data_IF_932904305135
#
_entry.id   IF_932904305135
#
_cell.length_a   1.000
_cell.length_b   1.000
_cell.length_c   1.000
_cell.angle_alpha   90.00
_cell.angle_beta   90.00
_cell.angle_gamma   90.00
#
_symmetry.space_group_name_H-M   'P 1'
#
loop_
_entity.id
_entity.type
_entity.pdbx_description
1 polymer ?
#
# COMPACT_ATOMS: atom_id res chain seq x y z
N UNK A 1 18.07 1.26 1.63
CA UNK A 1 17.21 3.07 2.22
C UNK A 1 16.90 2.56 3.29
N UNK A 2 16.83 3.63 4.26
CA UNK A 2 17.08 3.15 5.40
C UNK A 2 15.59 3.78 6.25
N UNK A 3 14.71 1.87 6.80
CA UNK A 3 13.72 1.88 7.32
C UNK A 3 13.86 2.79 8.36
N UNK A 4 12.68 3.72 8.73
CA UNK A 4 12.64 4.09 9.84
C UNK A 4 11.54 3.49 10.68
N UNK A 5 11.39 3.88 11.82
CA UNK A 5 10.64 3.54 13.21
C UNK A 5 10.38 5.25 13.19
N UNK A 6 8.99 5.33 12.52
CA UNK A 6 8.11 6.42 13.09
C UNK A 6 7.80 6.30 14.30
N UNK A 7 7.35 5.74 14.70
CA UNK A 7 6.53 5.27 16.20
C UNK A 7 6.91 3.72 17.28
N UNK A 8 7.25 3.56 18.39
CA UNK A 8 7.45 2.50 18.65
C UNK A 8 6.23 1.71 18.85
N UNK A 9 5.12 2.51 19.17
CA UNK A 9 3.76 1.83 19.82
C UNK A 9 3.69 1.60 21.39
N UNK A 10 2.60 1.30 21.66
CA UNK A 10 2.46 0.51 23.33
C UNK A 10 1.61 -0.29 22.96
N UNK A 11 1.47 -1.11 24.27
CA UNK A 11 1.09 -2.18 24.38
C UNK A 11 1.34 -3.59 24.35
N UNK A 12 1.28 -5.26 24.76
CA UNK A 12 1.67 -5.99 24.22
C UNK A 12 0.40 -6.90 24.52
N UNK A 13 -0.21 -7.81 23.33
CA UNK A 13 0.60 -7.36 21.85
C UNK A 13 0.23 -6.14 21.61
N UNK A 14 1.34 -5.91 20.46
CA UNK A 14 1.23 -4.31 19.29
C UNK A 14 1.23 -4.53 18.29
N UNK A 15 -0.03 -3.69 17.54
CA UNK A 15 -0.21 -3.74 15.97
C UNK A 15 1.01 -2.88 15.35
N UNK A 16 0.66 -3.68 14.23
CA UNK A 16 1.85 -3.06 13.22
C UNK A 16 1.50 -2.38 12.26
N UNK A 17 1.65 -1.04 12.03
CA UNK A 17 1.58 -0.81 10.77
C UNK A 17 2.46 -0.73 9.41
N UNK A 18 3.10 -0.83 8.49
CA UNK A 18 4.53 -0.79 8.09
C UNK A 18 3.80 -0.01 6.18
N UNK A 19 4.69 0.94 6.10
CA UNK A 19 4.78 2.02 5.12
C UNK A 19 5.48 2.19 4.11
N UNK A 20 5.48 2.14 2.65
CA UNK A 20 5.86 1.98 1.58
C UNK A 20 5.67 2.58 1.10
N UNK A 21 7.12 3.18 0.51
CA UNK A 21 6.75 4.80 0.01
C UNK A 21 6.36 5.86 0.36
N UNK A 22 6.56 6.42 1.41
CA UNK A 22 5.82 7.38 2.78
C UNK A 22 7.62 8.13 3.61
N UNK A 23 7.48 9.42 2.98
CA UNK A 23 8.56 9.94 3.06
C UNK A 23 8.41 10.63 4.72
N UNK A 24 9.73 10.92 5.07
CA UNK A 24 9.97 11.23 6.93
C UNK A 24 8.64 12.78 6.89
N UNK A 25 8.59 13.66 6.39
CA UNK A 25 7.56 15.16 5.90
C UNK A 25 6.35 14.45 6.78
N UNK A 26 6.13 12.98 6.23
CA UNK A 26 4.66 12.48 6.84
C UNK A 26 4.33 11.81 8.36
N UNK A 27 5.79 11.72 8.68
CA UNK A 27 5.88 11.62 10.19
C UNK A 27 4.62 12.15 11.26
N UNK A 28 4.50 13.23 11.33
CA UNK A 28 4.11 13.97 12.34
C UNK A 28 2.16 13.39 12.12
N UNK A 29 1.87 13.33 10.72
CA UNK A 29 0.72 13.44 10.55
C UNK A 29 -0.04 12.12 10.40
N UNK A 30 1.05 11.19 10.50
CA UNK A 30 1.28 9.53 10.37
C UNK A 30 1.13 9.45 11.80
N UNK A 31 1.72 9.72 12.78
CA UNK A 31 1.26 9.65 14.30
C UNK A 31 0.02 9.84 14.74
N UNK A 32 -0.28 11.47 13.77
CA UNK A 32 -1.74 12.10 14.66
C UNK A 32 -2.96 10.83 14.39
N UNK A 33 -2.65 10.51 12.70
CA UNK A 33 -4.03 9.30 12.37
C UNK A 33 -4.00 8.19 13.11
N UNK A 34 -3.32 7.55 13.35
CA UNK A 34 -2.81 6.63 14.21
C UNK A 34 -3.55 6.34 15.50
N UNK A 35 -2.73 7.53 15.85
CA UNK A 35 -2.15 7.49 17.93
C UNK A 35 -1.24 6.52 18.21
N UNK A 36 -1.29 6.92 19.37
CA UNK A 36 0.25 6.14 20.14
C UNK A 36 0.31 5.02 20.44
N UNK A 37 -1.05 3.95 20.29
CA UNK A 37 -0.66 2.51 20.05
C UNK A 37 -0.29 1.84 19.25
N UNK A 38 -0.16 1.98 17.91
CA UNK A 38 0.47 1.26 16.85
C UNK A 38 1.69 1.32 16.56
N UNK A 39 2.86 -0.08 16.62
CA UNK A 39 4.67 0.68 16.19
C UNK A 39 4.35 0.90 14.24
N UNK A 40 4.79 2.38 14.00
CA UNK A 40 4.44 2.52 12.74
C UNK A 40 6.21 2.80 11.90
N UNK A 41 6.07 1.71 11.42
CA UNK A 41 7.85 1.53 10.65
C UNK A 41 7.30 2.27 9.12
N UNK A 42 8.14 3.02 8.42
CA UNK A 42 7.86 3.59 7.10
C UNK A 42 9.11 3.61 6.25
N UNK A 43 9.14 3.27 5.21
CA UNK A 43 10.06 3.28 4.07
C UNK A 43 10.16 4.51 3.23
N UNK A 44 10.89 5.08 3.06
CA UNK A 44 11.26 6.21 1.91
C UNK A 44 11.11 5.81 0.56
N UNK A 45 11.10 4.37 0.68
CA UNK A 45 11.61 3.81 -1.12
C UNK A 45 10.04 2.83 -1.24
N UNK A 46 9.85 2.42 -2.78
CA UNK A 46 8.78 1.42 -3.02
C UNK A 46 8.95 -0.08 -2.57
N UNK A 47 10.50 -0.53 -2.43
CA UNK A 47 10.77 -1.70 -2.29
C UNK A 47 10.90 -1.94 -0.77
N UNK A 48 11.28 -1.18 0.18
CA UNK A 48 11.58 -1.50 1.53
C UNK A 48 11.80 -2.95 1.74
N UNK A 49 12.37 -3.37 2.65
CA UNK A 49 12.69 -4.64 3.00
C UNK A 49 11.47 -6.02 2.81
N UNK A 50 11.36 -7.39 3.17
CA UNK A 50 10.33 -8.68 3.20
C UNK A 50 10.00 -8.08 4.73
N UNK A 51 8.49 -8.54 4.89
CA UNK A 51 7.91 -7.75 6.22
C UNK A 51 8.37 -8.25 7.38
N UNK A 52 8.96 -10.66 7.36
CA UNK A 52 9.75 -10.76 8.48
C UNK A 52 10.67 -9.99 9.10
N UNK A 53 11.29 -9.33 8.05
CA UNK A 53 12.82 -8.55 8.27
C UNK A 53 12.56 -7.13 8.90
N UNK A 54 11.29 -6.62 8.23
CA UNK A 54 10.67 -5.41 9.27
C UNK A 54 9.83 -5.61 10.49
N UNK A 55 9.61 -6.94 10.81
CA UNK A 55 8.63 -7.25 12.15
C UNK A 55 9.81 -7.80 12.91
N UNK A 56 11.28 -8.32 12.37
CA UNK A 56 12.25 -8.48 13.15
C UNK A 56 12.91 -7.29 13.80
N UNK A 57 13.03 -5.65 13.25
CA UNK A 57 13.68 -5.00 13.48
C UNK A 57 13.03 -4.33 14.70
N UNK A 58 11.25 -4.43 14.90
CA UNK A 58 10.25 -4.07 15.85
C UNK A 58 10.74 -4.82 17.10
N UNK A 59 10.74 -6.21 17.11
CA UNK A 59 10.74 -7.21 17.81
C UNK A 59 12.40 -7.40 18.42
N UNK A 60 12.86 -6.87 18.15
CA UNK A 60 14.76 -6.80 18.24
C UNK A 60 14.96 -6.14 19.15
N UNK A 61 14.23 -4.36 18.90
CA UNK A 61 14.47 -3.17 20.00
C UNK A 61 13.41 -3.21 21.04
N UNK A 62 12.01 -4.25 21.01
CA UNK A 62 11.53 -4.28 22.40
C UNK A 62 10.96 -5.85 21.88
N UNK A 63 10.64 -6.56 23.29
CA UNK A 63 10.51 -7.90 23.43
C UNK A 63 8.92 -7.79 23.38
N UNK A 64 8.01 -7.40 22.17
CA UNK A 64 6.69 -7.36 22.39
C UNK A 64 6.07 -8.53 21.21
N UNK A 65 4.86 -8.79 21.00
CA UNK A 65 4.40 -9.61 20.42
C UNK A 65 3.73 -8.84 19.57
N UNK A 66 4.18 -8.84 18.24
CA UNK A 66 3.13 -8.28 17.17
C UNK A 66 1.97 -8.79 17.22
N UNK A 67 0.33 -8.41 17.27
CA UNK A 67 -0.62 -9.26 16.96
C UNK A 67 -1.24 -9.09 15.35
N UNK A 68 -1.44 -7.70 15.20
CA UNK A 68 -2.16 -7.40 13.76
C UNK A 68 -1.02 -6.30 12.91
N UNK A 69 -0.97 -6.98 11.80
CA UNK A 69 -0.49 -6.50 10.68
C UNK A 69 -0.84 -5.73 9.65
N UNK A 70 -1.18 -4.60 9.33
CA UNK A 70 -1.50 -3.41 8.46
C UNK A 70 -0.37 -3.12 6.91
N UNK A 71 -0.48 -3.36 5.88
CA UNK A 71 0.39 -2.85 4.92
C UNK A 71 -0.25 -1.72 4.16
N UNK A 72 0.59 -0.56 4.17
CA UNK A 72 -0.32 0.61 3.35
C UNK A 72 1.23 1.06 2.28
N UNK A 73 0.38 1.13 1.20
CA UNK A 73 1.54 1.45 -0.15
C UNK A 73 1.15 2.75 -0.98
N UNK A 74 1.72 4.20 -0.92
CA UNK A 74 1.93 5.15 -1.62
C UNK A 74 2.15 4.85 -3.14
N UNK A 75 1.59 4.76 -4.52
CA UNK A 75 1.82 4.85 -5.81
C UNK A 75 2.89 3.76 -6.31
N UNK A 76 4.03 3.22 -6.23
CA UNK A 76 5.00 2.28 -6.08
C UNK A 76 5.12 2.14 -5.68
N UNK A 77 5.35 2.02 -4.16
CA UNK A 77 5.19 1.54 -2.34
C UNK A 77 3.60 0.17 -2.63
N UNK A 78 2.83 0.28 -3.67
CA UNK A 78 1.60 -0.89 -3.41
C UNK A 78 2.70 -2.29 -4.29
N UNK A 79 3.76 -2.37 -5.22
CA UNK A 79 4.50 -3.26 -5.09
C UNK A 79 5.15 -3.95 -3.92
N UNK A 80 5.63 -3.26 -2.96
CA UNK A 80 5.87 -3.82 -2.08
C UNK A 80 4.77 -4.19 -1.04
N UNK A 81 3.72 -3.83 -1.05
CA UNK A 81 2.44 -4.26 -0.26
C UNK A 81 1.80 -5.77 -1.49
N UNK A 82 1.77 -5.40 -2.51
CA UNK A 82 1.66 -6.67 -3.59
C UNK A 82 2.82 -7.63 -3.34
N UNK A 83 4.18 -7.48 -3.24
CA UNK A 83 4.50 -8.89 -2.69
C UNK A 83 4.38 -9.28 -1.81
N UNK A 84 4.43 -8.85 -0.26
CA UNK A 84 4.17 -9.55 0.70
C UNK A 84 2.72 -9.94 0.61
N UNK A 85 1.37 -9.78 0.27
CA UNK A 85 0.15 -10.22 0.18
C UNK A 85 0.26 -11.91 -0.67
N UNK A 86 1.40 -11.70 -2.26
CA UNK A 86 1.94 -13.01 -2.63
C UNK A 86 2.64 -13.57 -1.99
N UNK A 87 3.24 -13.14 -1.16
CA UNK A 87 4.75 -14.44 -0.02
C UNK A 87 3.53 -14.77 0.61
N UNK A 88 2.05 -15.14 0.87
CA UNK A 88 1.28 -15.75 1.76
C UNK A 88 1.25 -14.58 2.80
N UNK A 89 1.68 -13.35 3.40
CA UNK A 89 1.27 -12.75 4.54
C UNK A 89 -0.05 -12.65 5.45
N UNK A 90 -0.66 -13.13 6.17
CA UNK A 90 -2.00 -12.99 6.44
C UNK A 90 -1.81 -11.50 7.14
N UNK A 91 -1.94 -10.19 6.64
CA UNK A 91 -1.94 -9.19 7.22
C UNK A 91 -3.69 -8.74 7.44
N UNK A 92 -3.76 -7.79 8.41
CA UNK A 92 -5.14 -7.80 9.11
C UNK A 92 -5.70 -6.23 8.26
N UNK A 93 -5.18 -6.08 7.45
CA UNK A 93 -5.17 -4.71 6.77
C UNK A 93 -4.52 -4.43 5.53
N UNK A 94 -4.95 -3.82 4.34
CA UNK A 94 -4.18 -3.32 2.93
C UNK A 94 -4.69 -1.62 2.82
N UNK A 95 -3.57 -0.52 3.40
CA UNK A 95 -4.09 0.29 2.68
C UNK A 95 -3.59 0.80 0.75
N UNK A 96 -4.09 1.10 -0.11
CA UNK A 96 -3.11 1.07 -1.44
C UNK A 96 -3.87 2.34 -1.85
N UNK A 97 -2.93 3.73 -1.62
CA UNK A 97 -3.10 4.94 -2.05
C UNK A 97 -2.52 4.82 -3.46
N UNK A 98 -3.29 5.05 -4.51
CA UNK A 98 -3.26 5.53 -6.14
C UNK A 98 -2.13 4.46 -6.32
N UNK A 99 -1.74 3.01 -6.20
CA UNK A 99 -0.67 2.38 -6.76
C UNK A 99 -0.72 0.77 -6.92
N UNK A 100 -2.31 0.35 -7.24
CA UNK A 100 -2.56 -0.85 -7.96
C UNK A 100 -2.37 -1.09 -9.07
N UNK A 101 -1.74 -0.17 -9.74
CA UNK A 101 -1.55 -0.45 -11.37
C UNK A 101 -0.82 -1.66 -11.56
N UNK A 102 -1.02 -2.14 -13.00
CA UNK A 102 -0.51 -3.34 -13.57
C UNK A 102 0.09 -3.47 -15.04
N UNK A 103 0.46 -4.29 -15.40
CA UNK A 103 1.05 -4.74 -16.90
C UNK A 103 0.02 -4.16 -17.65
N UNK A 104 0.31 -3.89 -18.96
CA UNK A 104 -0.60 -3.57 -20.11
C UNK A 104 -0.67 -4.61 -21.37
N UNK A 105 -1.51 -5.36 -21.41
CA UNK A 105 -2.39 -5.63 -20.41
C UNK A 105 -1.92 -6.45 -19.71
N UNK A 106 -3.26 -6.10 -18.09
CA UNK A 106 -2.93 -6.78 -16.83
C UNK A 106 -2.59 -8.46 -16.75
N UNK A 107 -1.54 -8.43 -16.09
CA UNK A 107 -1.38 -9.96 -15.87
C UNK A 107 -2.03 -10.60 -14.59
N UNK A 108 -2.91 -12.05 -15.15
CA UNK A 108 -3.98 -12.35 -13.96
C UNK A 108 -3.84 -12.30 -12.55
N UNK A 109 -2.13 -12.62 -12.40
CA UNK A 109 -1.61 -12.76 -10.53
C UNK A 109 -1.62 -11.03 -10.11
N UNK A 110 -1.27 -10.52 -11.21
CA UNK A 110 -1.46 -8.64 -10.92
C UNK A 110 -2.78 -8.04 -10.14
N UNK A 111 -3.90 -9.02 -10.48
CA UNK A 111 -5.21 -8.94 -10.84
C UNK A 111 -5.76 -9.76 -9.07
N UNK A 112 -5.30 -10.70 -9.51
CA UNK A 112 -5.59 -12.14 -8.08
C UNK A 112 -5.65 -11.57 -7.06
N UNK A 113 -4.49 -10.83 -6.48
CA UNK A 113 -3.79 -10.69 -5.33
C UNK A 113 -4.79 -9.42 -4.90
N UNK A 114 -5.32 -8.63 -5.91
CA UNK A 114 -5.90 -7.60 -5.14
C UNK A 114 -7.83 -8.03 -5.22
N UNK A 115 -8.20 -9.20 -6.02
CA UNK A 115 -9.19 -9.63 -5.68
C UNK A 115 -9.99 -10.60 -5.00
N UNK A 116 -8.63 -11.66 -3.96
CA UNK A 116 -8.80 -12.37 -3.29
C UNK A 116 -8.87 -11.35 -2.31
N UNK A 117 -8.02 -10.25 -2.09
CA UNK A 117 -8.26 -9.53 -0.62
C UNK A 117 -9.37 -8.70 -1.13
N UNK A 118 -10.00 -7.95 -2.00
CA UNK A 118 -11.21 -7.22 -1.73
C UNK A 118 -12.44 -8.69 -1.25
N UNK A 119 -12.16 -9.36 -1.28
CA UNK A 119 -13.05 -10.95 -1.01
C UNK A 119 -13.01 -10.88 0.43
N UNK A 120 -12.25 -11.03 0.39
CA UNK A 120 -11.66 -11.10 2.07
C UNK A 120 -12.51 -10.12 2.84
N UNK A 121 -12.16 -8.84 2.82
CA UNK A 121 -12.81 -7.14 2.65
C UNK A 121 -14.19 -7.26 3.10
N UNK A 122 -14.64 -8.06 1.69
CA UNK A 122 -16.29 -7.94 1.63
C UNK A 122 -16.98 -8.76 2.40
N UNK A 123 -16.28 -9.79 3.12
CA UNK A 123 -16.79 -10.89 4.16
C UNK A 123 -16.16 -10.46 5.57
N UNK A 124 -15.67 -8.75 5.91
CA UNK A 124 -15.77 -8.23 7.02
C UNK A 124 -14.04 -9.17 7.65
N UNK A 125 -13.54 -9.72 6.98
CA UNK A 125 -12.52 -10.27 7.62
C UNK A 125 -11.03 -9.83 7.52
N UNK A 126 -10.91 -9.08 6.47
CA UNK A 126 -9.58 -7.73 6.08
C UNK A 126 -10.30 -6.66 6.12
N UNK A 127 -9.15 -5.45 6.31
CA UNK A 127 -9.72 -4.29 5.87
C UNK A 127 -9.19 -4.20 4.47
N UNK A 128 -9.98 -3.15 3.57
CA UNK A 128 -9.22 -3.47 2.28
C UNK A 128 -9.65 -1.40 2.18
N UNK A 129 -8.66 -0.75 2.27
CA UNK A 129 -8.95 0.49 1.87
C UNK A 129 -7.76 0.95 0.26
N UNK A 130 -8.63 1.52 -0.88
CA UNK A 130 -7.79 1.95 -2.09
C UNK A 130 -8.60 3.03 -2.63
N UNK A 131 -7.44 3.60 -3.03
CA UNK A 131 -7.43 4.99 -3.94
C UNK A 131 -7.26 5.44 -5.02
N UNK A 132 -7.76 6.34 -5.93
CA UNK A 132 -7.06 6.49 -6.92
C UNK A 132 -7.11 8.19 -7.57
N UNK A 133 -6.04 8.58 -8.59
CA UNK A 133 -6.18 9.75 -9.33
C UNK A 133 -6.89 8.49 -10.64
N UNK A 134 -7.46 9.77 -11.57
CA UNK A 134 -7.26 9.32 -12.90
C UNK A 134 -6.71 8.46 -13.58
N UNK A 135 -5.49 9.72 -14.15
CA UNK A 135 -4.07 9.15 -14.18
C UNK A 135 -4.16 8.25 -15.34
N UNK A 136 -5.23 8.04 -16.47
CA UNK A 136 -5.33 7.77 -17.12
C UNK A 136 -4.62 7.18 -18.68
N UNK A 137 -3.90 8.77 -18.52
CA UNK A 137 -2.28 8.88 -19.25
C UNK A 137 -0.86 7.64 -19.83
N UNK A 138 -1.27 6.87 -19.02
CA UNK A 138 -0.49 5.87 -18.50
C UNK A 138 -0.89 4.50 -19.65
N UNK A 139 -2.19 4.26 -19.72
CA UNK A 139 -2.17 3.74 -20.97
C UNK A 139 -2.66 3.97 -21.97
N UNK A 140 -2.38 5.30 -23.16
CA UNK A 140 -2.65 5.82 -24.32
C UNK A 140 -1.24 6.42 -24.47
N UNK A 141 -0.97 7.09 -23.88
CA UNK A 141 0.02 8.77 -24.47
C UNK A 141 1.45 8.24 -23.92
N UNK A 142 1.92 6.97 -22.77
CA UNK A 142 3.33 7.09 -22.62
C UNK A 142 3.55 6.43 -24.01
N UNK A 143 5.19 6.13 -24.17
CA UNK A 143 5.52 5.37 -24.76
C UNK A 143 5.29 3.93 -25.28
N UNK A 144 4.87 3.54 -26.04
CA UNK A 144 4.58 1.62 -25.80
C UNK A 144 5.25 1.07 -24.90
N UNK A 145 6.34 0.94 -25.26
CA UNK A 145 6.83 -0.33 -23.89
C UNK A 145 6.77 0.42 -22.48
N UNK A 146 6.58 1.37 -21.96
CA UNK A 146 6.38 2.06 -20.80
C UNK A 146 4.98 2.58 -20.58
N UNK A 147 4.03 1.58 -21.31
CA UNK A 147 2.40 1.86 -20.76
C UNK A 147 2.09 0.96 -19.81
N UNK A 148 1.33 1.13 -19.25
CA UNK A 148 0.80 0.13 -17.98
C UNK A 148 -0.89 0.35 -17.53
N UNK A 149 -1.30 -0.51 -16.89
CA UNK A 149 -2.90 -0.40 -16.43
C UNK A 149 -2.96 0.62 -15.47
N UNK A 150 -3.90 1.70 -15.91
CA UNK A 150 -4.15 2.97 -14.48
C UNK A 150 -4.30 2.49 -13.58
N UNK A 151 -4.49 3.17 -11.88
CA UNK A 151 -4.68 2.40 -10.71
C UNK A 151 -6.21 2.51 -10.94
N UNK A 152 -7.29 3.47 -11.57
CA UNK A 152 -8.35 3.55 -11.75
C UNK A 152 -8.97 2.20 -12.26
N UNK A 153 -8.09 2.07 -13.36
CA UNK A 153 -8.85 0.54 -14.25
C UNK A 153 -8.97 -0.24 -13.54
N UNK A 154 -7.47 -0.79 -12.86
CA UNK A 154 -7.55 -1.87 -12.01
C UNK A 154 -8.84 -1.95 -11.03
N UNK A 155 -8.69 -1.30 -9.95
CA UNK A 155 -9.75 -0.86 -9.37
C UNK A 155 -11.11 -1.54 -9.50
N UNK A 156 -11.63 -0.74 -11.12
CA UNK A 156 -12.88 -1.07 -11.68
C UNK A 156 -12.97 -2.72 -11.64
N UNK A 157 -11.80 -3.28 -11.86
CA UNK A 157 -11.42 -4.50 -12.60
C UNK A 157 -11.47 -5.45 -11.66
N UNK A 158 -11.08 -5.63 -10.77
CA UNK A 158 -10.33 -6.56 -9.30
C UNK A 158 -11.67 -5.76 -8.24
N UNK A 159 -12.29 -5.05 -8.22
CA UNK A 159 -13.76 -4.73 -7.06
C UNK A 159 -15.09 -5.05 -7.70
N UNK A 160 -15.30 -4.33 -9.33
CA UNK A 160 -16.15 -4.60 -10.00
C UNK A 160 -17.05 -2.91 -9.49
N UNK A 161 -16.73 -2.04 -8.77
CA UNK A 161 -17.21 -0.83 -8.40
C UNK A 161 -17.07 -0.18 -9.50
N UNK A 162 -18.03 0.84 -9.95
CA UNK A 162 -18.11 1.98 -11.35
C UNK A 162 -16.82 2.99 -10.97
N UNK A 163 -16.46 3.41 -9.80
CA UNK A 163 -15.53 4.52 -9.54
C UNK A 163 -15.63 5.50 -10.41
N UNK A 164 -16.53 6.59 -10.04
CA UNK A 164 -16.17 8.02 -10.88
C UNK A 164 -15.75 8.67 -9.99
N UNK A 165 -14.34 9.07 -10.05
CA UNK A 165 -13.23 10.17 -9.68
C UNK A 165 -14.57 11.97 -9.45
N UNK A 166 -13.93 11.84 -8.90
CA UNK A 166 -14.87 13.42 -7.87
C UNK A 166 -14.05 14.00 -7.13
N UNK A 167 -13.77 15.59 -6.92
CA UNK A 167 -13.02 16.68 -6.21
C UNK A 167 -13.65 15.92 -4.59
N UNK A 168 -14.57 15.50 -4.04
CA UNK A 168 -14.55 15.03 -2.84
C UNK A 168 -16.03 13.26 -2.77
N UNK A 169 -14.80 12.19 -3.23
CA UNK A 169 -15.76 11.17 -3.13
C UNK A 169 -15.99 10.90 -2.70
N UNK A 170 -17.22 9.94 -2.58
CA UNK A 170 -18.14 9.57 -1.35
C UNK A 170 -17.80 8.44 -1.03
N UNK A 171 -16.90 7.54 -2.01
CA UNK A 171 -15.97 6.23 -2.02
C UNK A 171 -17.43 5.46 -2.33
N UNK A 172 -16.88 4.27 -2.58
CA UNK A 172 -17.80 2.85 -2.96
C UNK A 172 -17.26 1.83 -1.91
N UNK A 173 -18.00 1.25 -1.23
CA UNK A 173 -18.12 0.82 0.11
C UNK A 173 -19.13 -0.78 -0.05
N UNK A 174 -18.35 -2.04 0.11
CA UNK A 174 -19.15 -3.04 0.70
C UNK A 174 -18.29 -3.96 1.83
N UNK A 175 -18.96 -4.11 2.94
CA UNK A 175 -18.26 -4.70 4.54
C UNK A 175 -17.29 -3.44 4.52
N UNK A 176 -16.09 -4.44 4.24
CA UNK A 176 -14.75 -3.85 4.86
C UNK A 176 -13.78 -3.37 4.01
N UNK A 177 -14.56 -3.69 2.47
CA UNK A 177 -13.82 -3.00 1.23
C UNK A 177 -14.42 -1.49 0.93
N UNK A 178 -12.96 -0.51 0.94
CA UNK A 178 -13.70 1.36 0.48
C UNK A 178 -12.79 1.39 -0.31
N UNK A 179 -12.75 1.98 -1.17
CA UNK A 179 -12.60 2.57 -2.29
C UNK A 179 -12.62 4.10 -2.97
N UNK A 180 -12.13 4.75 -2.92
CA UNK A 180 -11.85 6.36 -3.86
C UNK A 180 -11.69 6.56 -4.63
N UNK A 181 -12.40 7.10 -5.99
CA UNK A 181 -12.36 7.88 -6.96
C UNK A 181 -11.81 9.42 -6.45
N UNK A 182 -10.61 9.87 -6.92
CA UNK A 182 -10.36 11.30 -6.45
C UNK A 182 -9.94 11.93 -7.69
N UNK A 183 -10.88 12.98 -8.45
CA UNK A 183 -10.70 14.01 -9.52
C UNK A 183 -9.44 14.68 -9.79
N UNK A 184 -8.64 13.99 -10.88
CA UNK A 184 -7.37 14.57 -11.44
C UNK A 184 -7.51 15.29 -12.55
N UNK A 185 -6.64 16.04 -13.10
CA UNK A 185 -6.61 15.59 -14.47
C UNK A 185 -5.93 14.48 -15.33
N UNK A 186 -5.69 14.65 -17.11
CA UNK A 186 -5.36 13.60 -17.49
C UNK A 186 -4.01 12.72 -17.17
N UNK A 187 -3.15 13.72 -16.58
CA UNK A 187 -1.53 13.71 -16.29
C UNK A 187 -1.34 14.95 -14.76
N UNK A 188 -1.44 14.42 -13.77
CA UNK A 188 -1.92 15.38 -12.70
C UNK A 188 -0.69 15.06 -11.58
N UNK A 189 0.66 15.39 -11.57
CA UNK A 189 1.12 14.97 -10.62
C UNK A 189 0.72 15.60 -8.91
N UNK A 190 0.30 16.62 -9.15
CA UNK A 190 -0.06 17.53 -8.31
C UNK A 190 -1.12 16.41 -7.39
N UNK A 191 -2.31 16.16 -8.27
CA UNK A 191 -3.33 15.03 -7.49
C UNK A 191 -2.66 13.89 -6.83
N UNK A 192 -1.47 13.49 -8.26
CA UNK A 192 -0.87 12.22 -7.11
C UNK A 192 -0.13 12.61 -5.73
N UNK A 193 0.51 13.52 -6.32
CA UNK A 193 1.60 14.12 -4.09
C UNK A 193 0.28 14.25 -3.33
N UNK A 194 -0.71 14.64 -3.67
CA UNK A 194 -1.97 14.82 -2.76
C UNK A 194 -2.59 13.79 -2.09
N UNK A 195 -2.41 12.42 -3.37
CA UNK A 195 -2.40 11.31 -2.29
C UNK A 195 -2.07 10.53 -1.42
N UNK A 196 -0.48 11.03 -1.30
CA UNK A 196 0.47 11.19 0.02
C UNK A 196 0.09 11.89 1.19
N UNK A 197 0.02 13.30 1.12
CA UNK A 197 -0.21 14.16 1.98
C UNK A 197 -1.25 14.61 2.73
N UNK A 198 -2.44 13.83 1.81
CA UNK A 198 -3.63 14.38 2.50
C UNK A 198 -4.33 13.03 2.74
N UNK A 199 -4.66 12.38 1.36
CA UNK A 199 -5.71 11.41 1.27
C UNK A 199 -5.31 10.21 2.44
N UNK A 200 -3.81 9.70 2.28
CA UNK A 200 -3.92 8.67 3.31
C UNK A 200 -3.51 8.88 4.87
N UNK A 201 -3.30 10.31 5.26
CA UNK A 201 -3.30 10.29 6.37
C UNK A 201 -5.17 10.07 6.69
N UNK A 202 -5.68 10.45 6.16
CA UNK A 202 -7.23 10.97 6.38
C UNK A 202 -7.97 9.26 6.14
N UNK A 203 -7.49 8.86 5.04
CA UNK A 203 -7.95 6.92 5.33
C UNK A 203 -7.43 6.27 6.53
N UNK A 204 -5.94 6.66 6.76
CA UNK A 204 -5.23 5.92 8.15
C UNK A 204 -6.46 6.02 9.22
N UNK A 205 -7.11 7.48 9.13
CA UNK A 205 -7.63 7.67 10.54
C UNK A 205 -8.57 7.55 10.31
N UNK A 206 -9.51 7.58 8.92
CA UNK A 206 -11.38 7.01 9.00
C UNK A 206 -11.06 5.51 9.15
N UNK A 207 -10.20 4.77 8.96
CA UNK A 207 -10.81 3.08 8.68
C UNK A 207 -9.80 1.98 9.91
N UNK A 208 -8.11 2.75 9.05
CA UNK A 208 -7.23 1.74 10.06
C UNK A 208 -7.48 2.10 11.58
N UNK A 209 -7.03 3.10 11.88
CA UNK A 209 -7.78 3.62 13.69
C UNK A 209 -8.59 2.73 14.18
N UNK A 210 -9.63 3.01 13.60
CA UNK A 210 -10.85 2.50 14.07
C UNK A 210 -11.03 0.62 13.48
N UNK A 211 -10.06 0.28 12.86
CA UNK A 211 -10.03 -0.98 13.26
C UNK A 211 -9.17 -1.60 13.87
N UNK A 212 -8.04 -0.86 14.42
CA UNK A 212 -6.81 -1.27 15.00
C UNK A 212 -7.63 -1.32 16.63
N UNK A 213 -8.66 -0.58 16.93
CA UNK A 213 -8.90 0.17 18.26
C UNK A 213 -10.55 -1.68 18.53
N UNK A 214 -11.20 -1.61 17.25
CA UNK A 214 -12.25 -3.04 17.12
C UNK A 214 -11.56 -4.08 17.79
N UNK A 215 -10.39 -4.39 17.50
CA UNK A 215 -9.54 -5.41 16.83
C UNK A 215 -8.56 -5.68 18.89
N UNK A 216 -8.20 -4.76 19.51
CA UNK A 216 -7.82 -4.72 20.87
C UNK A 216 -9.10 -4.95 21.59
N UNK A 217 -10.00 -4.44 21.74
CA UNK A 217 -11.28 -4.52 22.22
C UNK A 217 -12.39 -5.77 22.28
N UNK A 218 -12.01 -6.63 21.04
CA UNK A 218 -12.31 -7.55 21.10
C UNK A 218 -11.74 -8.93 21.64
N UNK A 219 -9.99 -9.10 21.76
CA UNK A 219 -9.17 -9.44 22.66
C UNK A 219 -8.34 -9.07 23.60
N UNK A 220 -9.08 -8.41 24.93
CA UNK A 220 -8.49 -7.37 25.63
C UNK A 220 -7.87 -8.96 26.84
N UNK A 221 -6.69 -8.91 26.77
CA UNK A 221 -5.40 -9.34 27.35
C UNK A 221 -5.47 -11.13 27.27
N UNK A 222 -5.56 -11.75 25.96
CA UNK A 222 -5.35 -12.87 25.69
C UNK A 222 -3.83 -13.07 24.44
N UNK A 223 -2.89 -13.24 25.12
CA UNK A 223 -1.78 -13.48 24.55
C UNK A 223 -1.99 -14.61 23.35
N UNK A 224 -2.21 -14.04 22.06
CA UNK A 224 -2.17 -15.64 21.09
C UNK A 224 -1.51 -16.39 21.07
N UNK A 225 -1.89 -17.81 21.29
CA UNK A 225 -1.20 -19.00 21.43
C UNK A 225 0.10 -18.90 20.26
N UNK A 226 1.24 -18.52 20.44
CA UNK A 226 2.22 -18.84 19.12
C UNK A 226 1.84 -19.82 18.03
N UNK A 227 1.82 -19.25 17.15
CA UNK A 227 1.10 -19.27 15.87
C UNK A 227 2.27 -20.47 15.39
N UNK A 228 2.73 -21.53 15.67
CA UNK A 228 3.96 -22.00 14.64
C UNK A 228 3.50 -21.58 13.18
N UNK A 229 4.62 -20.89 12.81
CA UNK A 229 4.23 -20.24 11.29
C UNK A 229 4.18 -21.72 10.36
N UNK A 230 3.21 -21.95 9.65
CA UNK A 230 2.48 -22.72 8.85
C UNK A 230 3.46 -21.88 7.18
N UNK A 231 4.19 -22.07 7.37
CA UNK A 231 5.48 -21.85 6.37
C UNK A 231 4.80 -22.32 5.02
N UNK A 232 3.74 -21.34 4.50
CA UNK A 232 3.55 -21.88 2.57
C UNK A 232 4.58 -20.99 2.21
N UNK A 233 6.07 -21.41 1.89
CA UNK A 233 7.33 -21.65 1.34
C UNK A 233 6.86 -21.48 -0.05
N UNK A 234 6.66 -20.02 -0.44
CA UNK A 234 6.72 -19.88 -2.32
C UNK A 234 7.96 -20.92 -2.63
N UNK A 235 7.61 -22.19 -3.79
CA UNK A 235 9.09 -22.54 -4.06
C UNK A 235 10.14 -21.94 -4.64
N UNK A 236 11.40 -22.07 -4.39
CA UNK A 236 12.28 -21.17 -4.79
C UNK A 236 11.98 -20.54 -6.61
N UNK A 237 11.61 -21.73 -7.36
CA UNK A 237 10.83 -20.87 -8.92
C UNK A 237 10.01 -19.74 -8.83
N UNK A 238 9.16 -20.04 -8.12
CA UNK A 238 8.14 -19.51 -7.55
C UNK A 238 8.80 -17.76 -6.94
N UNK A 239 9.36 -18.25 -5.99
CA UNK A 239 10.31 -17.08 -5.48
C UNK A 239 10.81 -16.35 -6.49
N UNK A 240 11.56 -16.57 -7.46
CA UNK A 240 12.85 -16.28 -8.30
C UNK A 240 11.67 -15.65 -9.38
N UNK A 241 10.91 -16.14 -9.86
CA UNK A 241 9.55 -15.58 -11.04
C UNK A 241 9.16 -14.11 -10.05
N UNK A 242 8.68 -14.24 -9.18
CA UNK A 242 8.04 -12.72 -8.37
C UNK A 242 9.05 -11.57 -8.64
N UNK A 243 10.22 -12.36 -7.78
CA UNK A 243 11.58 -11.45 -8.22
C UNK A 243 12.28 -10.95 -9.22
N UNK A 244 11.88 -11.44 -10.36
CA UNK A 244 12.11 -11.23 -11.42
C UNK A 244 10.98 -10.62 -11.73
N UNK A 245 9.87 -10.38 -11.85
CA UNK A 245 8.52 -9.90 -12.46
C UNK A 245 8.66 -8.49 -11.92
N UNK A 246 8.99 -8.31 -10.29
CA UNK A 246 9.44 -7.74 -9.59
C UNK A 246 10.33 -6.66 -9.87
N UNK A 247 11.55 -7.07 -10.36
CA UNK A 247 12.74 -6.03 -11.12
C UNK A 247 12.43 -5.66 -12.05
N UNK A 248 11.85 -6.12 -12.81
CA UNK A 248 11.22 -5.71 -14.47
C UNK A 248 10.05 -4.67 -13.96
N UNK A 249 9.49 -4.51 -13.49
CA UNK A 249 8.20 -3.46 -13.06
C UNK A 249 9.11 -2.72 -12.36
N UNK A 250 9.93 -2.94 -11.43
CA UNK A 250 10.77 -2.06 -10.82
C UNK A 250 12.05 -0.92 -11.82
N UNK A 251 12.53 -1.74 -12.37
CA UNK A 251 13.69 -1.00 -13.91
C UNK A 251 12.41 0.19 -14.51
N UNK A 252 11.98 -0.46 -15.39
CA UNK A 252 10.96 -0.06 -15.74
C UNK A 252 10.14 1.80 -15.44
N UNK A 253 10.19 1.40 -14.35
CA UNK A 253 9.70 2.40 -13.62
C UNK A 253 10.74 3.86 -13.03
N UNK A 254 11.90 3.14 -12.60
CA UNK A 254 13.26 3.70 -12.07
C UNK A 254 13.60 4.72 -13.35
N UNK A 255 13.81 4.10 -14.46
CA UNK A 255 14.00 4.80 -15.64
C UNK A 255 12.69 5.74 -16.01
N UNK A 256 11.64 5.59 -15.70
CA UNK A 256 10.55 6.78 -16.25
C UNK A 256 10.67 7.95 -15.46
N UNK A 257 11.21 7.24 -14.43
CA UNK A 257 11.15 8.70 -12.99
C UNK A 257 13.13 9.74 -13.22
N UNK A 258 13.89 8.81 -13.75
CA UNK A 258 15.01 9.84 -14.25
C UNK A 258 14.76 9.97 -15.53
N UNK A 259 14.11 9.90 -16.59
CA UNK A 259 13.77 10.48 -18.11
C UNK A 259 12.85 11.67 -17.78
N UNK A 260 11.65 11.44 -16.82
CA UNK A 260 10.93 12.66 -16.88
C UNK A 260 11.38 13.86 -15.51
N UNK A 261 12.08 13.89 -14.61
CA UNK A 261 13.36 14.82 -14.13
C UNK A 261 14.67 15.17 -15.48
N UNK A 262 14.92 14.68 -16.64
CA UNK A 262 15.65 15.27 -17.33
C UNK A 262 14.95 16.01 -18.85
N UNK A 263 13.88 16.22 -18.79
CA UNK A 263 13.26 16.88 -19.62
C UNK A 263 13.17 18.27 -19.33
N UNK A 264 13.22 18.91 -18.24
CA UNK A 264 13.11 20.40 -17.42
C UNK A 264 14.93 21.23 -17.90
N UNK A 265 14.26 20.94 -18.89
CA UNK A 265 15.43 22.54 -19.50
C UNK A 265 15.37 23.44 -18.45
N UNK A 266 16.19 23.90 -17.80
CA UNK A 266 16.46 24.93 -16.91
C UNK A 266 15.53 26.54 -17.33
N UNK A 267 14.60 27.27 -16.92
CA UNK A 267 14.32 28.13 -17.38
C UNK A 267 15.11 29.26 -17.72
N UNK A 268 15.23 29.98 -18.91
CA UNK A 268 16.59 30.67 -18.55
C UNK A 268 15.75 32.56 -17.30
N UNK A 269 16.42 32.14 -16.28
CA UNK A 269 16.26 33.72 -15.91
C UNK A 269 16.62 35.20 -16.18
N UNK A 270 15.92 35.81 -16.94
CA UNK A 270 15.94 37.10 -17.20
C UNK A 270 16.48 38.16 -16.60
#
# INVERSE_FOLDING_TARGET
>A
MPLRIVQQGQGNPRQLVVLYLVGSPMDPELRAALGPDPAIIAYDDPKGEPLPTTMSHVTTKSPVNVSDVILVGYSAGCQAVRRELMAGHDVAGVVAIDGTHASLPPLQWQLDVWRDYAEKARRGERLFVATCTQNTYVETDLPKAQRYSATLSILRQVTGFRIIPSETPAGEHDGALHVYGYASEKTDKMAHARQQTVVLPQMLARYVKPWLEAALRAFPGQVPPQQEAHSSVLTPEERARVEQAIALSFHKLTRMISEANADEEPVPVG
#
